data_IF_845918575781
#
_entry.id   IF_845918575781
#
_cell.length_a   1.000
_cell.length_b   1.000
_cell.length_c   1.000
_cell.angle_alpha   90.00
_cell.angle_beta   90.00
_cell.angle_gamma   90.00
#
_symmetry.space_group_name_H-M   'P 1'
#
loop_
_entity.id
_entity.type
_entity.pdbx_description
1 polymer ?
#
# COMPACT_ATOMS: atom_id res chain seq x y z
N UNK A 1 6.08 -5.21 -26.45
CA UNK A 1 7.13 -4.58 -25.67
C UNK A 1 6.97 -4.33 -24.69
N UNK A 2 8.10 -4.54 -23.52
CA UNK A 2 8.47 -4.44 -22.30
C UNK A 2 8.51 -3.54 -21.54
N UNK A 3 8.06 -2.84 -20.35
CA UNK A 3 7.82 -1.55 -20.40
C UNK A 3 8.47 -1.53 -18.36
N UNK A 4 8.99 -2.37 -17.98
CA UNK A 4 8.98 -2.93 -16.84
C UNK A 4 9.94 -3.49 -16.15
N UNK A 5 11.03 -3.69 -15.36
CA UNK A 5 11.80 -4.89 -14.67
C UNK A 5 11.52 -4.91 -13.41
N UNK A 6 11.21 -6.35 -12.84
CA UNK A 6 11.11 -6.76 -11.46
C UNK A 6 12.34 -7.40 -10.70
N UNK A 7 12.72 -7.75 -9.72
CA UNK A 7 13.01 -8.65 -8.89
C UNK A 7 11.79 -9.17 -8.63
N UNK A 8 12.22 -10.98 -8.87
CA UNK A 8 11.99 -12.32 -8.10
C UNK A 8 12.35 -13.20 -7.47
N UNK A 9 11.98 -13.41 -6.40
CA UNK A 9 12.94 -14.41 -5.61
C UNK A 9 11.82 -15.47 -4.95
N UNK A 10 12.61 -16.25 -4.63
CA UNK A 10 12.08 -17.69 -3.83
C UNK A 10 12.35 -17.78 -2.15
N UNK A 11 11.87 -17.39 -0.88
CA UNK A 11 12.11 -17.70 -0.27
C UNK A 11 10.64 -18.78 0.44
N UNK A 12 11.82 -19.47 1.31
CA UNK A 12 10.78 -20.87 1.90
C UNK A 12 9.68 -21.22 0.78
N UNK A 13 10.31 -21.71 0.04
CA UNK A 13 9.06 -22.15 -1.06
C UNK A 13 7.94 -21.21 -1.87
N UNK A 14 8.17 -19.88 -1.26
CA UNK A 14 7.36 -18.70 -1.73
C UNK A 14 7.73 -17.79 -2.59
N UNK A 15 7.00 -17.81 -3.58
CA UNK A 15 7.42 -16.38 -4.75
C UNK A 15 7.16 -15.07 -4.50
N UNK A 16 8.30 -14.33 -4.51
CA UNK A 16 7.69 -12.83 -4.67
C UNK A 16 8.27 -12.10 -5.57
N UNK A 17 7.53 -11.18 -5.89
CA UNK A 17 8.21 -10.01 -7.07
C UNK A 17 8.65 -8.79 -6.23
N UNK A 18 9.58 -8.15 -6.32
CA UNK A 18 10.40 -6.67 -5.60
C UNK A 18 10.70 -6.13 -6.42
N UNK A 19 10.38 -4.59 -5.68
CA UNK A 19 10.75 -3.16 -6.68
C UNK A 19 11.64 -2.63 -5.74
N UNK A 20 12.79 -2.42 -6.09
CA UNK A 20 13.14 -1.36 -4.84
C UNK A 20 13.51 0.16 -5.90
N UNK A 21 12.38 0.37 -7.00
CA UNK A 21 12.54 1.88 -7.33
C UNK A 21 11.70 2.66 -6.55
N UNK A 22 10.79 2.43 -5.73
CA UNK A 22 9.62 3.13 -5.30
C UNK A 22 9.70 3.10 -3.53
N UNK A 23 10.42 4.18 -3.06
CA UNK A 23 10.32 4.20 -2.02
C UNK A 23 8.82 4.00 -0.94
N UNK A 24 9.16 3.37 -0.02
CA UNK A 24 8.22 3.29 0.94
C UNK A 24 7.02 2.00 0.97
N UNK A 25 7.17 1.73 -0.66
CA UNK A 25 6.54 0.36 -0.74
C UNK A 25 6.94 -0.73 0.37
N UNK A 26 5.80 -1.05 0.44
CA UNK A 26 6.02 -3.18 1.66
C UNK A 26 6.64 -3.63 0.42
N UNK A 27 7.47 -4.89 1.60
CA UNK A 27 7.95 -6.01 0.59
C UNK A 27 6.69 -6.81 -0.19
N UNK A 28 7.32 -7.51 -1.16
CA UNK A 28 5.98 -7.87 -2.11
C UNK A 28 4.85 -7.66 -2.83
N UNK A 29 4.89 -5.93 -2.35
CA UNK A 29 3.81 -5.15 -2.93
C UNK A 29 4.74 -4.65 -4.51
N UNK A 30 3.66 -4.70 -5.49
CA UNK A 30 4.22 -3.57 -6.82
C UNK A 30 3.94 -2.48 -6.92
N UNK A 31 4.67 -1.48 -7.46
CA UNK A 31 4.58 -0.67 -8.09
C UNK A 31 2.55 -0.51 -8.74
N UNK A 32 1.77 0.29 -8.58
CA UNK A 32 0.53 0.36 -9.28
C UNK A 32 0.80 0.47 -10.88
N UNK A 33 2.19 1.14 -11.24
CA UNK A 33 1.99 1.02 -12.77
C UNK A 33 2.65 -0.16 -13.53
N UNK A 34 3.03 -1.72 -12.41
CA UNK A 34 3.10 -2.54 -12.84
C UNK A 34 2.10 -3.71 -12.94
N UNK A 35 1.11 -2.77 -13.02
CA UNK A 35 -0.72 -3.86 -12.37
C UNK A 35 -0.95 -3.86 -13.76
N UNK A 36 -0.52 -4.03 -14.42
CA UNK A 36 -0.92 -4.17 -16.17
C UNK A 36 -1.19 -5.22 -16.96
N UNK A 37 -1.59 -6.45 -15.97
CA UNK A 37 -1.93 -7.66 -16.57
C UNK A 37 -0.97 -8.57 -16.77
N UNK A 38 0.00 -8.95 -17.64
CA UNK A 38 1.14 -10.02 -17.10
C UNK A 38 2.61 -9.42 -17.37
N UNK A 39 3.31 -9.97 -16.70
CA UNK A 39 4.63 -10.10 -16.70
C UNK A 39 5.54 -11.38 -17.11
N UNK A 40 6.73 -11.04 -18.37
CA UNK A 40 7.22 -12.62 -18.59
C UNK A 40 8.33 -12.97 -17.27
N UNK A 41 8.66 -14.04 -16.89
CA UNK A 41 9.05 -15.03 -15.75
C UNK A 41 10.25 -15.03 -16.83
N UNK A 42 11.50 -14.65 -16.06
CA UNK A 42 13.01 -14.92 -16.83
C UNK A 42 13.83 -15.74 -15.69
N UNK A 43 13.58 -16.99 -15.85
CA UNK A 43 14.23 -18.08 -14.99
C UNK A 43 15.60 -18.32 -14.82
N UNK A 44 16.38 -18.87 -14.28
CA UNK A 44 18.16 -19.58 -14.14
C UNK A 44 18.28 -20.48 -15.43
N UNK A 45 16.73 -21.64 -15.59
CA UNK A 45 16.79 -22.25 -16.78
C UNK A 45 15.73 -22.34 -17.41
N UNK A 46 16.58 -21.57 -19.36
CA UNK A 46 15.45 -21.22 -20.02
C UNK A 46 14.04 -21.78 -20.10
N UNK A 47 13.81 -23.30 -20.51
CA UNK A 47 12.81 -24.02 -20.70
C UNK A 47 11.92 -23.85 -19.28
N UNK A 48 12.08 -23.05 -18.27
CA UNK A 48 10.34 -22.57 -17.28
C UNK A 48 10.72 -20.99 -17.55
N UNK A 49 10.73 -20.14 -18.82
CA UNK A 49 9.93 -18.88 -18.87
C UNK A 49 8.65 -18.90 -19.45
N UNK A 50 7.93 -18.34 -18.26
CA UNK A 50 6.45 -18.13 -18.99
C UNK A 50 5.48 -16.92 -18.39
N UNK A 51 4.35 -16.77 -18.85
CA UNK A 51 3.75 -15.72 -18.49
C UNK A 51 3.10 -15.53 -17.13
N UNK A 52 3.07 -14.65 -16.16
CA UNK A 52 2.59 -14.45 -15.00
C UNK A 52 2.07 -13.63 -14.87
N UNK A 53 0.77 -13.49 -13.62
CA UNK A 53 -0.18 -12.30 -13.53
C UNK A 53 0.30 -11.26 -12.55
N UNK A 54 0.59 -10.01 -12.96
CA UNK A 54 0.80 -9.32 -12.61
C UNK A 54 -0.30 -8.57 -11.58
N UNK A 55 -0.43 -9.39 -10.21
CA UNK A 55 -1.34 -9.26 -9.44
C UNK A 55 -1.02 -8.97 -7.79
N UNK A 56 -1.39 -7.40 -7.47
CA UNK A 56 -1.67 -7.28 -5.78
C UNK A 56 -1.48 -8.07 -4.62
N UNK A 57 -0.64 -8.96 -3.93
CA UNK A 57 -0.84 -9.91 -3.08
C UNK A 57 -2.10 -9.18 -2.05
N UNK A 58 -1.43 -8.10 -1.61
CA UNK A 58 -2.54 -7.61 -0.71
C UNK A 58 -3.50 -6.31 -1.45
N UNK A 59 -4.80 -6.41 -0.50
CA UNK A 59 -5.92 -5.64 -1.47
C UNK A 59 -5.15 -4.16 -0.31
N UNK A 60 -6.01 -3.31 -1.25
CA UNK A 60 -6.17 -1.64 -0.42
C UNK A 60 -7.00 -1.91 0.17
N UNK A 61 -7.34 -1.35 1.28
CA UNK A 61 -8.14 -1.96 2.33
C UNK A 61 -7.60 -0.59 3.27
N UNK A 62 -9.16 -0.11 3.38
CA UNK A 62 -9.06 0.97 5.05
C UNK A 62 -10.11 0.91 5.85
N UNK A 63 -9.90 0.56 6.95
CA UNK A 63 -11.35 0.35 7.95
C UNK A 63 -11.26 1.39 9.21
N UNK A 64 -12.86 1.79 9.09
CA UNK A 64 -12.42 2.94 10.11
C UNK A 64 -13.99 1.79 11.06
N UNK A 65 -13.06 2.48 12.92
CA UNK A 65 -13.61 2.14 13.51
C UNK A 65 -14.01 3.01 14.58
N UNK A 66 -15.23 3.34 14.96
CA UNK A 66 -15.60 4.20 15.53
C UNK A 66 -16.38 3.80 17.48
N UNK A 67 -15.99 3.81 18.15
CA UNK A 67 -16.46 3.63 19.28
C UNK A 67 -16.50 5.16 20.22
N UNK A 68 -18.27 5.42 19.93
CA UNK A 68 -18.79 6.66 20.21
C UNK A 68 -19.84 6.44 21.56
N UNK A 69 -19.94 7.21 22.17
CA UNK A 69 -21.01 7.70 23.49
C UNK A 69 -21.73 8.95 22.72
N UNK A 70 -23.02 8.84 23.10
CA UNK A 70 -23.78 10.04 22.97
C UNK A 70 -24.04 10.64 24.46
N UNK A 71 -23.10 11.85 24.48
CA UNK A 71 -23.15 12.69 25.96
C UNK A 71 -24.29 14.25 25.77
N UNK A 72 -25.29 14.65 26.06
CA UNK A 72 -25.83 16.03 25.92
C UNK A 72 -26.04 16.18 24.86
N UNK A 73 -26.28 15.19 23.69
CA UNK A 73 -26.59 15.47 21.97
C UNK A 73 -25.75 15.39 20.99
N UNK A 74 -23.76 14.72 21.50
CA UNK A 74 -23.02 15.02 21.12
C UNK A 74 -22.59 14.36 21.60
N UNK A 75 -21.43 13.28 20.14
CA UNK A 75 -20.60 12.38 20.41
C UNK A 75 -19.53 12.24 20.72
N UNK A 76 -19.19 11.70 22.06
CA UNK A 76 -17.84 11.96 22.10
C UNK A 76 -17.30 10.70 22.26
N UNK A 77 -15.87 10.33 21.59
CA UNK A 77 -15.38 9.00 21.86
C UNK A 77 -14.48 8.89 20.55
N UNK A 78 -13.46 7.85 20.56
CA UNK A 78 -12.55 7.17 19.71
C UNK A 78 -13.04 6.73 18.59
N UNK A 79 -11.82 7.38 17.05
CA UNK A 79 -11.79 6.81 15.44
C UNK A 79 -10.46 6.38 15.50
N UNK A 80 -10.85 4.74 15.44
CA UNK A 80 -9.33 4.51 14.57
C UNK A 80 -9.60 3.71 13.08
N UNK A 81 -8.43 4.10 12.76
CA UNK A 81 -8.31 4.26 11.28
C UNK A 81 -7.15 3.18 10.98
N UNK A 82 -7.41 2.46 10.34
CA UNK A 82 -6.23 1.15 9.85
C UNK A 82 -6.84 1.36 8.14
N UNK A 83 -5.01 1.52 7.66
CA UNK A 83 -4.87 1.43 6.03
C UNK A 83 -4.29 0.17 5.96
N UNK A 84 -4.40 -0.61 4.24
CA UNK A 84 -3.88 -1.66 4.19
C UNK A 84 -3.01 -1.34 2.33
N UNK A 85 -2.42 -2.30 1.80
CA UNK A 85 -2.01 -2.25 0.65
C UNK A 85 -1.58 -0.82 0.14
N UNK A 86 -2.27 -0.19 -0.75
CA UNK A 86 -1.51 0.96 -1.46
C UNK A 86 -2.23 1.95 -0.88
N UNK A 87 -3.26 1.66 0.16
CA UNK A 87 -4.14 2.79 0.96
C UNK A 87 -2.96 2.99 1.63
N UNK A 88 -2.25 2.37 2.55
CA UNK A 88 -1.26 2.33 3.37
C UNK A 88 0.18 2.92 3.16
N UNK A 89 0.33 2.47 1.73
CA UNK A 89 1.35 3.22 1.06
C UNK A 89 1.20 4.91 0.87
N UNK A 90 0.10 5.35 0.38
CA UNK A 90 -0.03 6.50 0.13
C UNK A 90 -0.55 7.11 1.80
N UNK A 91 -0.68 6.53 2.55
CA UNK A 91 -0.58 7.46 3.72
C UNK A 91 0.81 7.79 4.72
N UNK A 92 1.51 6.58 4.09
CA UNK A 92 3.02 6.63 4.38
C UNK A 92 3.63 8.08 3.57
N UNK A 93 3.60 8.25 2.64
CA UNK A 93 3.78 9.58 1.89
C UNK A 93 3.35 10.38 1.92
N UNK A 94 2.16 10.05 2.54
CA UNK A 94 1.51 11.37 2.68
C UNK A 94 2.60 12.20 4.48
N UNK A 95 2.50 10.96 5.13
CA UNK A 95 3.10 11.41 6.66
C UNK A 95 4.77 11.82 6.23
N UNK A 96 5.31 11.28 5.26
CA UNK A 96 6.90 11.50 4.81
C UNK A 96 6.85 13.07 4.06
N UNK A 97 6.04 13.59 3.44
CA UNK A 97 5.52 14.95 3.17
C UNK A 97 5.92 15.63 4.10
N UNK A 98 4.39 15.68 5.28
CA UNK A 98 4.28 16.34 5.79
C UNK A 98 5.14 16.71 7.35
N UNK A 99 6.55 15.70 7.04
CA UNK A 99 7.80 15.39 7.60
C UNK A 99 7.84 15.72 9.66
N UNK A 100 6.57 15.80 9.74
CA UNK A 100 6.44 15.15 11.41
C UNK A 100 5.48 14.52 11.38
N UNK A 101 4.89 13.86 12.40
CA UNK A 101 3.14 13.15 13.26
C UNK A 101 2.36 14.48 13.42
N UNK A 102 2.91 15.40 13.80
CA UNK A 102 2.35 16.37 14.58
C UNK A 102 2.15 17.49 13.31
N UNK A 103 2.57 17.44 12.16
CA UNK A 103 2.29 18.49 11.07
C UNK A 103 0.97 17.55 10.33
N UNK A 104 1.04 16.06 10.05
CA UNK A 104 0.26 15.20 9.52
C UNK A 104 -1.23 15.45 10.38
N UNK A 105 -0.71 15.57 11.83
CA UNK A 105 -2.32 15.67 12.81
C UNK A 105 -2.74 16.98 12.27
N UNK A 106 -2.59 18.06 11.83
CA UNK A 106 -2.79 19.50 12.09
C UNK A 106 -3.93 19.44 10.66
N UNK A 107 -2.81 19.19 9.57
CA UNK A 107 -3.30 18.45 8.34
C UNK A 107 -4.94 18.06 8.15
N UNK A 108 -4.48 17.28 9.16
CA UNK A 108 -5.53 16.21 9.12
C UNK A 108 -7.49 16.68 9.92
N UNK A 109 -6.50 17.20 11.09
CA UNK A 109 -7.71 18.43 11.74
C UNK A 109 -8.16 19.45 10.96
N UNK A 110 -7.63 19.84 10.00
CA UNK A 110 -7.77 20.94 8.84
C UNK A 110 -8.84 20.37 7.84
N UNK A 111 -8.68 19.29 7.81
CA UNK A 111 -9.23 18.73 6.56
C UNK A 111 -11.05 18.11 7.01
N UNK A 112 -10.72 17.68 8.14
CA UNK A 112 -12.17 17.51 8.79
C UNK A 112 -13.46 18.16 9.80
N UNK A 113 -12.21 19.86 10.19
CA UNK A 113 -12.71 20.58 10.54
C UNK A 113 -13.51 21.80 9.78
N UNK A 114 -13.54 21.46 8.46
CA UNK A 114 -13.93 22.24 6.87
C UNK A 114 -15.24 21.81 6.61
N UNK A 115 -15.74 20.62 7.50
CA UNK A 115 -17.49 20.53 7.20
C UNK A 115 -18.11 20.72 8.82
#
# INVERSE_FOLDING_TARGET
DFNYVVASVVLDGEYFLLDATTPLLPFGLLPRRCLNGTGRLIPRKEDDSKWIDLKPREKEKKLVSLNLKLENGEFAGEMTISSYGYEALDKRRELAIAGSVEKYRDELEKRYNDF
#
